data_IF_758805880536
#
_entry.id   IF_758805880536
#
_cell.length_a   1.000
_cell.length_b   1.000
_cell.length_c   1.000
_cell.angle_alpha   90.00
_cell.angle_beta   90.00
_cell.angle_gamma   90.00
#
_symmetry.space_group_name_H-M   'P 1'
#
loop_
_entity.id
_entity.type
_entity.pdbx_description
1 polymer ?
#
# COMPACT_ATOMS: atom_id res chain seq x y z
N UNK A 1 4.61 28.63 -3.96
CA UNK A 1 4.35 27.21 -3.50
C UNK A 1 4.91 26.72 -2.21
N UNK A 2 3.72 26.88 -0.83
CA UNK A 2 4.51 26.88 0.74
C UNK A 2 5.57 25.48 0.62
N UNK A 3 6.39 25.84 1.47
CA UNK A 3 7.46 25.19 1.97
C UNK A 3 6.66 23.49 2.25
N UNK A 4 5.85 23.65 2.93
CA UNK A 4 5.21 23.07 4.11
C UNK A 4 4.06 21.68 2.83
N UNK A 5 3.73 22.02 1.46
CA UNK A 5 3.15 21.42 0.99
C UNK A 5 3.93 21.44 0.16
N UNK A 6 5.15 21.45 -0.34
CA UNK A 6 5.88 20.57 -1.52
C UNK A 6 6.80 19.59 -0.71
N UNK A 7 7.24 19.89 0.65
CA UNK A 7 7.39 18.71 1.92
C UNK A 7 6.68 17.46 1.78
N UNK A 8 5.26 17.76 1.75
CA UNK A 8 4.23 16.75 1.93
C UNK A 8 4.27 15.61 0.53
N UNK A 9 4.29 16.74 -0.32
CA UNK A 9 3.81 15.94 -1.70
C UNK A 9 4.90 15.26 -2.33
N UNK A 10 6.36 15.41 -1.65
CA UNK A 10 7.80 14.53 -1.47
C UNK A 10 7.39 13.17 -0.40
N UNK A 11 7.10 13.74 0.34
CA UNK A 11 7.02 12.61 0.85
C UNK A 11 6.03 11.48 0.75
N UNK A 12 4.49 11.84 0.27
CA UNK A 12 3.86 11.22 -0.55
C UNK A 12 4.43 10.08 -1.53
N UNK A 13 5.37 10.73 -2.41
CA UNK A 13 5.52 9.93 -3.42
C UNK A 13 6.77 9.47 -2.98
N UNK A 14 7.59 9.72 -1.83
CA UNK A 14 8.61 8.38 -1.45
C UNK A 14 7.99 7.37 -0.28
N UNK A 15 6.35 7.55 0.16
CA UNK A 15 6.11 6.60 0.35
C UNK A 15 5.19 5.63 -0.57
N UNK A 16 4.91 6.13 -1.91
CA UNK A 16 4.29 5.78 -2.76
C UNK A 16 5.43 4.34 -3.43
N UNK A 17 6.74 5.25 -3.92
CA UNK A 17 7.22 4.73 -4.51
C UNK A 17 7.67 3.31 -3.59
N UNK A 18 8.06 3.83 -2.28
CA UNK A 18 8.91 2.65 -1.23
C UNK A 18 7.36 1.28 -1.18
N UNK A 19 6.37 1.76 -1.48
CA UNK A 19 5.76 1.01 -1.14
C UNK A 19 5.78 -0.05 -2.92
N UNK A 20 5.54 0.44 -3.61
CA UNK A 20 5.61 0.02 -5.16
C UNK A 20 6.87 -1.09 -5.10
N UNK A 21 7.77 -0.27 -4.88
CA UNK A 21 9.13 -1.31 -4.52
C UNK A 21 9.33 -2.28 -3.89
N UNK A 22 8.53 -2.27 -2.50
CA UNK A 22 8.43 -3.80 -1.88
C UNK A 22 7.56 -4.88 -2.57
N UNK A 23 6.00 -4.23 -3.17
CA UNK A 23 5.19 -4.84 -3.72
C UNK A 23 5.84 -5.68 -5.15
N UNK A 24 6.57 -4.57 -5.88
CA UNK A 24 7.42 -5.33 -7.29
C UNK A 24 8.42 -6.31 -6.47
N UNK A 25 9.05 -6.36 -5.45
CA UNK A 25 10.05 -6.74 -4.76
C UNK A 25 9.84 -8.89 -4.01
N UNK A 26 8.89 -8.25 -3.41
CA UNK A 26 7.70 -9.37 -2.79
C UNK A 26 7.21 -10.32 -4.13
N UNK A 27 7.12 -9.36 -5.17
CA UNK A 27 6.18 -10.48 -6.77
C UNK A 27 7.35 -11.07 -7.19
N UNK A 28 8.40 -10.74 -7.68
CA UNK A 28 9.52 -11.21 -7.86
C UNK A 28 10.23 -12.44 -7.08
N UNK A 29 9.98 -12.29 -6.13
CA UNK A 29 10.88 -13.26 -4.96
C UNK A 29 9.75 -14.62 -4.34
N UNK A 30 8.50 -14.26 -5.31
CA UNK A 30 7.65 -15.43 -4.83
C UNK A 30 7.06 -15.88 -6.12
N UNK A 31 7.80 -15.39 -7.14
CA UNK A 31 7.43 -15.52 -8.69
C UNK A 31 8.60 -17.27 -8.62
N UNK A 32 9.61 -17.65 -8.23
CA UNK A 32 10.14 -18.63 -8.44
C UNK A 32 10.24 -19.82 -7.28
N UNK A 33 8.80 -19.85 -7.24
CA UNK A 33 8.15 -20.94 -5.66
C UNK A 33 7.70 -21.50 -6.37
N UNK A 34 7.19 -21.59 -7.32
CA UNK A 34 5.94 -21.96 -8.22
C UNK A 34 4.35 -21.98 -7.75
N UNK A 35 4.19 -20.43 -7.12
CA UNK A 35 3.16 -20.05 -6.39
C UNK A 35 2.16 -19.33 -7.67
N UNK A 36 1.09 -19.59 -8.07
CA UNK A 36 0.34 -18.74 -8.78
C UNK A 36 0.22 -17.61 -8.59
N UNK A 37 0.83 -16.43 -9.91
CA UNK A 37 0.50 -14.84 -9.93
C UNK A 37 -0.75 -14.68 -9.66
N UNK A 38 -1.89 -15.13 -9.78
CA UNK A 38 -3.44 -14.66 -9.52
C UNK A 38 -3.32 -14.73 -7.95
N UNK A 39 -2.47 -15.74 -6.78
CA UNK A 39 -2.80 -15.87 -5.71
C UNK A 39 -2.05 -14.70 -4.85
N UNK A 40 -1.23 -13.81 -5.44
CA UNK A 40 -0.21 -12.80 -4.94
C UNK A 40 -0.99 -11.94 -4.97
N UNK A 41 -1.53 -11.06 -5.61
CA UNK A 41 -2.59 -10.16 -5.86
C UNK A 41 -4.03 -10.64 -5.18
N UNK A 42 -4.03 -11.63 -4.33
CA UNK A 42 -5.47 -11.95 -3.47
C UNK A 42 -5.21 -11.76 -2.05
N UNK A 43 -3.66 -11.51 -2.07
CA UNK A 43 -3.09 -11.15 -0.44
C UNK A 43 -4.01 -9.74 -0.03
N UNK A 44 -4.95 -9.58 1.27
CA UNK A 44 -5.64 -8.11 1.18
C UNK A 44 -4.11 -7.42 1.76
N UNK A 45 -3.56 -7.58 2.13
CA UNK A 45 -1.68 -6.80 2.36
C UNK A 45 -1.36 -5.97 1.26
N UNK A 46 -1.58 -6.74 -0.21
CA UNK A 46 -1.38 -6.35 -1.65
C UNK A 46 -1.69 -5.04 -1.62
N UNK A 47 -3.11 -5.71 -1.78
CA UNK A 47 -4.18 -4.96 -2.01
C UNK A 47 -4.81 -3.59 -1.36
N UNK A 48 -4.27 -3.53 0.16
CA UNK A 48 -4.20 -2.47 0.79
C UNK A 48 -2.75 -1.64 0.47
N UNK A 49 -1.89 -2.16 -0.12
CA UNK A 49 -0.81 -1.42 -0.59
C UNK A 49 -1.08 -0.73 -1.92
N UNK A 50 -1.74 -1.06 -2.91
CA UNK A 50 -1.82 -0.57 -3.84
C UNK A 50 -2.87 0.43 -3.74
N UNK A 51 -3.81 0.34 -2.88
CA UNK A 51 -4.55 1.61 -2.78
C UNK A 51 -4.23 2.82 -2.19
N UNK A 52 -3.48 1.97 -1.08
CA UNK A 52 -2.77 3.87 -0.37
C UNK A 52 -1.48 4.30 -1.38
N UNK A 53 -1.48 3.36 -2.64
CA UNK A 53 -0.13 4.25 -3.07
C UNK A 53 -1.01 4.66 -4.28
N UNK A 54 -2.16 4.58 -5.00
CA UNK A 54 -3.08 4.92 -5.67
C UNK A 54 -3.49 6.26 -5.33
N UNK A 55 -3.77 6.33 -3.53
CA UNK A 55 -4.53 7.46 -2.80
C UNK A 55 -3.64 8.61 -2.78
N UNK A 56 -1.86 8.16 -2.55
CA UNK A 56 -1.08 8.97 -2.32
C UNK A 56 -0.86 9.50 -3.73
N UNK A 57 -0.86 8.85 -4.74
CA UNK A 57 -0.57 10.00 -6.27
C UNK A 57 -1.97 10.87 -6.41
N UNK A 58 -3.29 9.81 -6.17
CA UNK A 58 -4.02 10.91 -6.44
C UNK A 58 -3.84 12.79 -5.48
N UNK A 59 -3.75 12.16 -4.62
CA UNK A 59 -3.38 13.76 -3.01
C UNK A 59 -2.14 14.51 -3.73
N UNK A 60 -0.73 13.84 -4.77
CA UNK A 60 -0.40 14.91 -5.30
C UNK A 60 -1.25 15.64 -6.42
N UNK A 61 -1.80 14.78 -7.27
CA UNK A 61 -2.41 15.62 -8.65
C UNK A 61 -3.41 16.42 -7.86
N UNK A 62 -4.03 15.70 -7.55
CA UNK A 62 -5.76 16.76 -7.39
C UNK A 62 -5.41 17.79 -6.11
N UNK A 63 -5.65 18.93 -6.69
CA UNK A 63 -5.53 20.14 -6.15
C UNK A 63 -6.42 20.16 -4.49
N UNK A 64 -6.54 20.94 -3.80
CA UNK A 64 -6.88 20.85 -2.28
C UNK A 64 -8.70 21.21 -2.86
N UNK A 65 -8.46 22.28 -3.54
CA UNK A 65 -9.36 22.96 -4.15
C UNK A 65 -10.64 22.58 -4.97
N UNK A 66 -9.89 20.80 -5.28
CA UNK A 66 -11.09 20.60 -6.17
C UNK A 66 -11.29 18.99 -5.76
N UNK A 67 -11.00 18.92 -4.35
CA UNK A 67 -11.51 17.85 -3.45
C UNK A 67 -12.89 17.92 -3.19
N UNK A 68 -13.75 16.70 -3.70
CA UNK A 68 -15.07 16.66 -3.26
C UNK A 68 -15.22 15.57 -1.51
N UNK A 69 -16.31 15.82 -1.29
CA UNK A 69 -16.76 14.89 0.13
C UNK A 69 -16.42 13.74 -0.47
N UNK A 70 -16.55 13.10 -1.85
CA UNK A 70 -16.98 11.77 -1.81
C UNK A 70 -14.59 11.06 -1.98
N UNK A 71 -14.34 12.56 -2.90
CA UNK A 71 -12.86 11.78 -2.37
C UNK A 71 -12.22 11.67 -1.10
N UNK A 72 -12.36 12.93 -0.66
CA UNK A 72 -11.80 12.69 1.27
C UNK A 72 -12.51 11.91 1.82
N UNK A 73 -14.01 11.13 1.74
CA UNK A 73 -14.07 9.94 2.51
C UNK A 73 -13.59 8.78 1.76
N UNK A 74 -13.35 8.99 0.95
CA UNK A 74 -12.69 7.72 -0.35
C UNK A 74 -11.10 7.47 0.43
N UNK A 75 -10.75 8.05 0.41
CA UNK A 75 -9.02 8.97 1.11
C UNK A 75 -9.45 8.14 2.53
N UNK A 76 -10.14 8.02 3.14
CA UNK A 76 -10.34 7.85 4.73
C UNK A 76 -10.75 6.76 4.98
N UNK A 77 -12.01 6.05 4.22
CA UNK A 77 -11.58 4.64 4.22
C UNK A 77 -10.73 3.64 4.02
N UNK A 78 -9.90 4.41 2.35
CA UNK A 78 -8.16 3.48 2.50
C UNK A 78 -7.44 3.92 3.50
N UNK A 79 -7.30 4.78 4.60
CA UNK A 79 -6.96 4.95 5.72
C UNK A 79 -6.84 4.04 6.59
N UNK A 80 -8.16 3.66 6.94
CA UNK A 80 -8.79 2.77 7.41
C UNK A 80 -8.74 1.24 7.54
N UNK A 81 -8.83 1.25 6.30
CA UNK A 81 -8.40 0.03 5.69
C UNK A 81 -7.02 -0.70 5.83
N UNK A 82 -6.26 0.72 5.61
CA UNK A 82 -4.76 0.15 5.72
C UNK A 82 -4.88 -0.46 7.52
N UNK A 83 -5.53 0.64 8.23
CA UNK A 83 -5.24 -0.01 9.90
C UNK A 83 -5.99 -0.98 10.07
N UNK A 84 -6.92 -1.51 9.71
CA UNK A 84 -7.50 -2.69 9.97
C UNK A 84 -6.39 -3.93 9.11
N UNK A 85 -5.84 -3.70 8.19
CA UNK A 85 -5.01 -4.58 7.30
C UNK A 85 -3.13 -4.49 8.42
N UNK A 86 -3.44 -3.42 9.05
CA UNK A 86 -2.11 -3.81 10.14
C UNK A 86 -2.22 -4.31 11.10
N UNK A 87 -3.69 -4.25 11.82
CA UNK A 87 -4.12 -5.08 12.56
C UNK A 87 -4.28 -6.58 12.79
N UNK A 88 -5.24 -6.46 11.60
CA UNK A 88 -4.98 -8.24 11.05
C UNK A 88 -3.75 -8.76 10.54
N UNK A 89 -3.00 -8.17 10.18
CA UNK A 89 -1.46 -8.78 10.21
C UNK A 89 -1.02 -9.02 11.57
N UNK A 90 -0.82 -7.92 12.79
CA UNK A 90 -0.27 -8.62 13.50
C UNK A 90 -0.46 -9.24 14.60
N UNK A 91 -1.72 -9.37 14.75
CA UNK A 91 -3.08 -10.53 15.35
C UNK A 91 -3.11 -11.89 15.20
N UNK A 92 -2.73 -12.12 13.23
CA UNK A 92 -3.45 -13.44 13.09
C UNK A 92 -2.13 -13.92 11.77
N UNK A 93 -1.44 -13.03 11.22
CA UNK A 93 -0.18 -13.49 10.25
C UNK A 93 1.20 -13.17 10.84
N UNK A 94 1.32 -12.83 12.05
CA UNK A 94 2.86 -12.59 12.39
C UNK A 94 2.70 -13.52 13.11
N UNK A 95 3.97 -14.27 12.41
CA UNK A 95 5.20 -15.97 12.15
C UNK A 95 4.45 -16.89 11.26
N UNK A 96 3.44 -16.39 10.14
CA UNK A 96 2.86 -17.63 9.71
C UNK A 96 3.44 -17.02 8.19
N UNK A 97 4.18 -16.53 7.51
CA UNK A 97 4.53 -16.11 6.56
C UNK A 97 5.31 -17.23 5.94
N UNK A 98 6.17 -18.17 6.33
CA UNK A 98 6.33 -19.55 6.00
C UNK A 98 5.13 -20.19 5.37
N UNK A 99 4.16 -20.51 6.23
CA UNK A 99 2.49 -21.12 5.81
C UNK A 99 2.28 -20.34 4.20
N UNK A 100 2.38 -19.10 4.42
CA UNK A 100 1.82 -18.68 3.26
C UNK A 100 2.38 -18.26 2.54
N UNK A 101 3.67 -18.99 2.28
CA UNK A 101 4.83 -18.71 1.17
C UNK A 101 5.46 -17.45 1.00
N UNK A 102 5.17 -16.26 1.83
CA UNK A 102 5.31 -15.02 1.75
C UNK A 102 6.81 -14.68 2.47
N UNK A 103 7.38 -15.44 2.70
CA UNK A 103 8.51 -14.99 4.03
C UNK A 103 9.75 -14.94 2.65
N UNK A 104 10.26 -13.68 2.60
CA UNK A 104 11.89 -13.22 2.17
C UNK A 104 12.34 -12.98 3.13
N UNK A 105 13.83 -12.84 3.05
CA UNK A 105 14.81 -13.25 3.99
C UNK A 105 15.51 -12.19 4.76
N UNK A 106 14.58 -10.92 4.93
CA UNK A 106 15.04 -9.76 5.13
C UNK A 106 14.52 -9.14 6.10
#
# INVERSE_FOLDING_TARGET
MSSRMFALNVARLAFASAAIAAVTYQFAATADSGFQKANFFSFFTIQANLLAVATLCLLVIVRRAERTFLFDGARSGVVLYMAITGIVFALLLSGLQEELQTTIPW
#
